data_IF_751132452984
#
_entry.id   IF_751132452984
#
_cell.length_a   1.000
_cell.length_b   1.000
_cell.length_c   1.000
_cell.angle_alpha   90.00
_cell.angle_beta   90.00
_cell.angle_gamma   90.00
#
_symmetry.space_group_name_H-M   'P 1'
#
loop_
_entity.id
_entity.type
_entity.pdbx_description
1 polymer ?
#
# COMPACT_ATOMS: atom_id res chain seq x y z
N UNK A 1 -34.21 46.85 -62.64
CA UNK A 1 -34.06 47.01 -61.75
C UNK A 1 -33.86 45.81 -60.41
N UNK A 2 -33.24 46.26 -59.63
CA UNK A 2 -32.64 45.19 -58.65
C UNK A 2 -31.50 43.75 -58.63
N UNK A 3 -30.72 44.59 -59.16
CA UNK A 3 -29.73 43.53 -58.85
C UNK A 3 -29.04 43.37 -57.61
N UNK A 4 -29.09 42.54 -56.99
CA UNK A 4 -28.83 41.87 -55.68
C UNK A 4 -27.79 41.09 -55.72
N UNK A 5 -26.98 41.48 -54.86
CA UNK A 5 -25.28 40.76 -54.64
C UNK A 5 -25.76 39.29 -54.29
N UNK A 6 -24.84 38.00 -54.79
CA UNK A 6 -23.61 37.38 -54.52
C UNK A 6 -22.85 37.37 -52.97
N UNK A 7 -23.10 37.12 -52.14
CA UNK A 7 -21.83 36.45 -50.99
C UNK A 7 -22.27 35.46 -49.99
N UNK A 8 -21.96 34.33 -50.11
CA UNK A 8 -22.19 33.21 -49.34
C UNK A 8 -21.38 33.59 -47.85
N UNK A 9 -21.19 33.06 -46.75
CA UNK A 9 -20.54 32.47 -45.70
C UNK A 9 -21.50 31.76 -44.79
N UNK A 10 -20.29 29.98 -45.15
CA UNK A 10 -20.79 28.81 -44.47
C UNK A 10 -20.89 29.31 -42.73
N UNK A 11 -22.30 28.67 -41.99
CA UNK A 11 -22.07 28.96 -40.18
C UNK A 11 -21.93 27.50 -40.10
N UNK A 12 -20.52 26.63 -39.39
CA UNK A 12 -20.18 27.36 -38.40
C UNK A 12 -20.52 26.30 -37.35
N UNK A 13 -19.42 25.02 -37.57
CA UNK A 13 -19.36 23.75 -36.52
C UNK A 13 -18.78 23.69 -35.15
N UNK A 14 -19.93 24.31 -34.21
CA UNK A 14 -19.39 24.42 -32.70
C UNK A 14 -18.84 23.12 -32.50
N UNK A 15 -17.86 22.94 -32.58
CA UNK A 15 -17.29 21.51 -31.16
C UNK A 15 -16.80 22.06 -30.12
N UNK A 16 -17.87 21.03 -29.74
CA UNK A 16 -17.97 20.78 -27.84
C UNK A 16 -16.64 20.54 -27.47
N UNK A 17 -15.74 21.70 -26.88
CA UNK A 17 -14.75 20.85 -26.01
C UNK A 17 -15.21 20.45 -24.56
N UNK A 18 -15.35 18.81 -24.79
CA UNK A 18 -15.45 18.30 -23.46
C UNK A 18 -13.98 18.39 -22.35
N UNK A 19 -13.99 19.15 -21.53
CA UNK A 19 -12.94 19.11 -20.77
C UNK A 19 -12.21 17.92 -19.93
N UNK A 20 -11.83 16.51 -20.67
CA UNK A 20 -11.50 15.80 -19.79
C UNK A 20 -10.58 16.46 -18.22
N UNK A 21 -11.40 15.94 -17.72
CA UNK A 21 -10.36 15.77 -15.99
C UNK A 21 -9.63 14.76 -16.06
N UNK A 22 -8.03 14.84 -16.48
CA UNK A 22 -7.41 13.85 -16.05
C UNK A 22 -7.44 13.38 -14.32
N UNK A 23 -7.52 12.06 -14.20
CA UNK A 23 -7.19 11.54 -12.87
C UNK A 23 -6.18 12.13 -12.48
N UNK A 24 -5.71 12.91 -11.06
CA UNK A 24 -4.18 12.47 -10.62
C UNK A 24 -4.18 10.65 -9.70
N UNK A 25 -3.35 10.64 -10.27
CA UNK A 25 -2.92 8.88 -9.57
C UNK A 25 -1.68 9.58 -8.75
N UNK A 26 -2.00 10.01 -7.18
CA UNK A 26 -1.31 9.83 -6.62
C UNK A 26 0.05 9.20 -6.27
N UNK A 27 0.93 9.52 -7.06
CA UNK A 27 1.93 8.10 -6.57
C UNK A 27 2.11 8.32 -5.77
N UNK A 28 2.04 6.82 -5.02
CA UNK A 28 2.31 7.04 -3.91
C UNK A 28 4.32 6.41 -3.80
N UNK A 29 4.78 7.38 -2.88
CA UNK A 29 6.22 7.31 -2.76
C UNK A 29 6.67 5.68 -2.76
N UNK A 30 7.59 5.10 -3.77
CA UNK A 30 7.86 3.93 -3.47
C UNK A 30 8.89 3.71 -2.39
N UNK A 31 8.06 2.51 -1.49
CA UNK A 31 9.07 2.51 -0.01
C UNK A 31 10.49 2.12 -0.56
N UNK A 32 11.22 1.98 0.43
CA UNK A 32 12.74 1.57 0.22
C UNK A 32 12.47 -0.17 0.38
N UNK A 33 13.35 -0.52 -0.26
CA UNK A 33 13.44 -2.11 -0.37
C UNK A 33 13.32 -3.18 0.47
N UNK A 34 14.43 -2.54 1.82
CA UNK A 34 13.82 -3.51 3.17
C UNK A 34 12.65 -3.23 3.76
N UNK A 35 12.15 -1.78 3.72
CA UNK A 35 11.19 -1.29 4.60
C UNK A 35 9.79 -2.34 3.91
N UNK A 36 10.09 -2.33 2.35
CA UNK A 36 8.95 -3.37 1.65
C UNK A 36 9.22 -4.71 1.63
N UNK A 37 10.18 -5.28 2.13
CA UNK A 37 10.12 -6.81 2.28
C UNK A 37 9.92 -6.67 4.22
N UNK A 38 9.96 -5.85 5.04
CA UNK A 38 9.81 -5.98 6.24
C UNK A 38 8.28 -6.15 6.07
N UNK A 39 7.42 -4.87 5.47
CA UNK A 39 6.07 -4.77 5.66
C UNK A 39 5.46 -6.00 5.13
N UNK A 40 6.04 -6.92 3.70
CA UNK A 40 5.70 -7.77 2.82
C UNK A 40 5.35 -9.05 4.16
N UNK A 41 6.64 -9.17 5.06
CA UNK A 41 6.72 -10.72 5.70
C UNK A 41 6.01 -10.24 7.15
N UNK A 42 5.91 -8.80 7.46
CA UNK A 42 4.95 -8.56 8.70
C UNK A 42 3.63 -8.59 8.42
N UNK A 43 3.08 -8.48 7.57
CA UNK A 43 1.80 -8.61 6.90
C UNK A 43 1.29 -9.95 6.96
N UNK A 44 2.42 -10.91 6.32
CA UNK A 44 2.43 -12.37 6.51
C UNK A 44 1.54 -13.13 8.51
N UNK A 45 3.04 -12.57 8.73
CA UNK A 45 3.20 -12.87 9.91
C UNK A 45 1.97 -12.28 11.11
N UNK A 46 1.51 -10.85 10.85
CA UNK A 46 0.10 -10.73 11.50
C UNK A 46 -1.38 -11.52 10.64
N UNK A 47 -1.71 -11.81 9.70
CA UNK A 47 -2.04 -12.55 9.13
C UNK A 47 -2.67 -13.62 9.77
N UNK A 48 -0.85 -14.71 9.89
CA UNK A 48 -0.94 -15.89 10.74
C UNK A 48 -1.33 -15.93 12.50
N UNK A 49 -0.99 -14.62 12.90
CA UNK A 49 -1.64 -14.55 13.98
C UNK A 49 -3.33 -14.51 14.64
N UNK A 50 -3.74 -14.00 13.77
CA UNK A 50 -5.26 -13.75 13.85
C UNK A 50 -5.77 -15.12 13.63
N UNK A 51 -4.87 -16.23 12.99
CA UNK A 51 -6.06 -17.54 12.66
C UNK A 51 -6.40 -18.12 13.51
N UNK A 52 -7.33 -18.87 14.36
CA UNK A 52 -7.60 -20.20 14.50
C UNK A 52 -7.42 -21.38 14.19
N UNK A 53 -6.80 -22.23 14.89
CA UNK A 53 -6.95 -23.77 14.52
C UNK A 53 -8.01 -24.59 14.25
N UNK A 54 -8.01 -24.78 12.94
CA UNK A 54 -9.48 -25.69 12.73
C UNK A 54 -9.30 -27.35 13.01
N UNK A 55 -8.20 -28.02 12.83
CA UNK A 55 -7.85 -29.11 13.17
C UNK A 55 -6.16 -29.19 13.40
N UNK A 56 -5.57 -29.88 13.62
CA UNK A 56 -4.03 -30.11 14.12
C UNK A 56 -3.04 -30.21 12.95
N UNK A 57 -3.63 -30.62 11.76
CA UNK A 57 -2.48 -30.36 10.45
C UNK A 57 -2.58 -28.45 10.47
N UNK A 58 -4.05 -28.14 10.21
CA UNK A 58 -3.83 -26.21 10.24
C UNK A 58 -2.98 -25.63 11.24
N UNK A 59 -3.21 -26.44 12.62
CA UNK A 59 -2.16 -25.97 13.99
C UNK A 59 -0.93 -25.81 13.43
N UNK A 60 -0.41 -27.19 13.11
CA UNK A 60 1.21 -27.00 12.34
C UNK A 60 1.63 -26.36 11.27
N UNK A 61 0.52 -25.78 10.29
CA UNK A 61 1.15 -24.97 9.22
C UNK A 61 1.12 -23.40 10.03
N UNK A 62 0.19 -23.34 10.89
CA UNK A 62 0.12 -21.51 11.88
C UNK A 62 1.41 -21.57 12.21
N UNK A 63 1.61 -22.12 13.16
CA UNK A 63 3.21 -22.83 13.75
C UNK A 63 4.46 -22.65 13.25
N UNK A 64 3.99 -22.86 12.27
CA UNK A 64 5.50 -23.19 11.20
C UNK A 64 5.19 -21.44 10.47
N UNK A 65 4.10 -21.06 9.56
CA UNK A 65 4.11 -19.82 9.21
C UNK A 65 4.41 -18.51 10.45
N UNK A 66 4.28 -18.88 11.80
CA UNK A 66 4.54 -17.59 12.68
C UNK A 66 6.19 -17.48 13.17
N UNK A 67 6.69 -18.74 13.17
CA UNK A 67 8.09 -19.46 13.01
C UNK A 67 9.01 -18.34 11.74
N UNK A 68 8.28 -18.85 11.00
CA UNK A 68 9.16 -18.27 9.95
C UNK A 68 8.94 -16.80 9.78
N UNK A 69 7.95 -16.14 9.82
CA UNK A 69 7.77 -14.45 9.20
C UNK A 69 7.84 -13.56 10.40
N UNK A 70 7.62 -14.15 11.91
CA UNK A 70 7.29 -13.30 12.90
C UNK A 70 8.51 -13.33 13.67
N UNK A 71 8.81 -14.17 13.61
CA UNK A 71 10.73 -13.97 14.54
C UNK A 71 11.44 -13.32 13.92
N UNK A 72 12.37 -12.42 14.65
CA UNK A 72 13.20 -11.09 14.73
C UNK A 72 12.53 -9.59 14.18
N UNK A 73 11.07 -10.24 14.04
CA UNK A 73 10.31 -8.98 13.12
C UNK A 73 10.36 -7.73 14.26
N UNK A 74 10.33 -8.26 15.84
CA UNK A 74 10.45 -6.76 16.39
C UNK A 74 11.98 -5.96 16.55
N UNK A 75 12.89 -6.93 16.57
CA UNK A 75 13.81 -5.95 16.28
C UNK A 75 14.35 -5.18 15.21
N UNK A 76 13.77 -6.10 13.85
CA UNK A 76 13.94 -5.75 13.06
C UNK A 76 13.42 -3.94 12.51
N UNK A 77 12.00 -4.31 13.14
CA UNK A 77 11.38 -2.94 13.07
C UNK A 77 11.34 -1.62 14.48
N UNK A 78 12.18 -1.87 15.03
CA UNK A 78 12.80 -1.11 16.15
C UNK A 78 14.45 -0.56 15.02
N UNK A 79 14.86 -1.64 14.19
CA UNK A 79 16.29 -1.14 13.52
C UNK A 79 15.43 -0.13 12.17
N UNK A 80 14.43 -0.37 12.01
CA UNK A 80 14.14 0.42 10.82
C UNK A 80 13.39 1.60 11.29
N UNK A 81 13.06 1.58 11.97
CA UNK A 81 12.36 3.19 12.38
C UNK A 81 13.48 4.32 12.93
N UNK A 82 14.47 3.82 13.64
CA UNK A 82 15.93 3.99 14.08
C UNK A 82 16.31 4.86 12.69
N UNK A 83 16.89 3.43 11.50
CA UNK A 83 17.16 3.93 10.40
C UNK A 83 16.43 5.13 9.58
N UNK A 84 15.24 5.14 9.69
CA UNK A 84 14.09 5.99 8.58
C UNK A 84 13.71 7.00 9.57
N UNK A 85 13.87 6.95 10.75
CA UNK A 85 13.48 8.73 12.00
C UNK A 85 13.16 9.89 11.22
N UNK A 86 13.99 10.18 10.00
CA UNK A 86 13.68 11.87 9.74
C UNK A 86 12.91 11.33 8.02
N UNK A 87 12.68 10.26 7.45
CA UNK A 87 11.68 10.16 6.63
C UNK A 87 9.69 9.85 7.36
N UNK A 88 9.34 10.65 7.01
CA UNK A 88 8.16 10.66 7.38
C UNK A 88 7.19 9.97 6.73
N UNK A 89 6.97 9.94 6.03
CA UNK A 89 6.59 8.53 4.83
C UNK A 89 6.72 7.06 5.38
N UNK A 90 8.00 7.11 5.15
CA UNK A 90 8.29 5.59 5.73
C UNK A 90 7.87 5.05 7.67
N UNK A 91 7.73 6.58 8.07
CA UNK A 91 7.79 6.14 9.53
C UNK A 91 6.06 5.74 9.81
N UNK A 92 5.31 6.69 9.16
CA UNK A 92 3.57 6.50 8.96
C UNK A 92 3.53 5.00 8.50
N UNK A 93 4.11 4.54 7.68
CA UNK A 93 3.93 3.08 7.35
C UNK A 93 4.76 2.06 8.14
N UNK A 94 5.65 2.29 9.11
CA UNK A 94 6.52 1.45 10.19
C UNK A 94 5.54 2.05 11.69
N UNK A 95 4.94 2.59 11.86
CA UNK A 95 4.36 3.07 13.31
C UNK A 95 2.64 2.16 13.16
N UNK A 96 2.47 1.30 12.11
CA UNK A 96 1.56 0.44 11.94
C UNK A 96 1.17 -0.65 12.18
N UNK A 97 3.21 -1.11 12.64
CA UNK A 97 3.24 -2.37 13.07
C UNK A 97 3.33 -2.38 14.50
N UNK A 98 3.19 -3.25 15.59
CA UNK A 98 3.06 -3.39 17.02
C UNK A 98 4.60 -3.71 17.33
N UNK A 99 4.79 -2.88 18.00
CA UNK A 99 6.79 -3.05 18.85
C UNK A 99 6.74 -4.51 19.27
N UNK A 100 5.49 -4.60 19.93
CA UNK A 100 6.27 -6.07 20.66
C UNK A 100 5.26 -7.53 20.36
N UNK A 101 5.63 -8.34 19.66
CA UNK A 101 4.66 -9.42 19.33
C UNK A 101 5.37 -10.76 19.73
N UNK A 102 6.48 -10.47 19.96
CA UNK A 102 7.56 -11.70 20.47
C UNK A 102 7.99 -11.71 21.56
N UNK A 103 7.69 -10.64 22.60
CA UNK A 103 7.81 -11.03 24.22
C UNK A 103 6.53 -12.50 24.97
N UNK A 104 5.51 -12.46 23.90
CA UNK A 104 4.55 -13.16 24.71
C UNK A 104 4.88 -14.73 23.76
N UNK A 105 6.13 -15.05 24.26
CA UNK A 105 6.61 -16.66 23.47
C UNK A 105 5.52 -17.56 23.65
N UNK A 106 5.44 -18.63 23.06
CA UNK A 106 4.13 -19.53 23.01
C UNK A 106 3.76 -20.33 24.71
N UNK A 107 2.39 -20.04 25.24
CA UNK A 107 2.19 -20.56 26.37
C UNK A 107 2.00 -22.11 26.60
N UNK A 108 3.12 -22.11 27.14
CA UNK A 108 3.56 -23.41 27.30
C UNK A 108 2.36 -24.74 27.73
#
# INVERSE_FOLDING_TARGET
MMMWCHRGKRAGVALALVGLAAPSFAQQPSLPDDVSAFVTRRDGCDHFRGEEATDSDRRAQIEEALNRLCRGSDAELARLKRQYSGNKAVMTVLERYDPDIEADGPAE
#
